data_IF_422150627902
#
_entry.id   IF_422150627902
#
_cell.length_a   1.000
_cell.length_b   1.000
_cell.length_c   1.000
_cell.angle_alpha   90.00
_cell.angle_beta   90.00
_cell.angle_gamma   90.00
#
_symmetry.space_group_name_H-M   'P 1'
#
loop_
_entity.id
_entity.type
_entity.pdbx_description
1 polymer ?
#
# COMPACT_ATOMS: atom_id res chain seq x y z
N UNK A 1 -27.51 7.48 -8.21
CA UNK A 1 -26.63 7.62 -9.41
C UNK A 1 -26.07 9.12 -9.36
N UNK A 2 -25.20 9.00 -9.49
CA UNK A 2 -23.97 10.26 -9.46
C UNK A 2 -23.37 10.69 -10.32
N UNK A 3 -23.74 11.69 -11.14
CA UNK A 3 -22.53 12.25 -12.69
C UNK A 3 -21.47 12.81 -12.22
N UNK A 4 -20.44 12.80 -12.39
CA UNK A 4 -19.10 13.85 -12.56
C UNK A 4 -18.79 14.14 -13.71
N UNK A 5 -18.68 15.34 -13.95
CA UNK A 5 -18.13 15.56 -15.19
C UNK A 5 -16.32 15.89 -14.65
N UNK A 6 -15.48 15.39 -15.06
CA UNK A 6 -13.71 15.90 -15.14
C UNK A 6 -13.91 16.68 -16.31
N UNK A 7 -12.87 17.08 -16.29
CA UNK A 7 -12.58 18.82 -16.99
C UNK A 7 -11.21 18.98 -17.60
N UNK A 8 -10.36 17.55 -16.86
CA UNK A 8 -9.15 17.24 -17.42
C UNK A 8 -9.15 16.18 -18.35
N UNK A 9 -10.43 15.54 -18.11
CA UNK A 9 -9.80 14.33 -18.86
C UNK A 9 -11.13 14.15 -19.82
N UNK A 10 -11.70 15.66 -19.79
CA UNK A 10 -12.55 15.93 -20.76
C UNK A 10 -13.89 14.43 -20.83
N UNK A 11 -14.32 13.78 -19.98
CA UNK A 11 -15.24 12.85 -20.14
C UNK A 11 -16.15 12.54 -18.92
N UNK A 12 -17.33 12.37 -19.23
CA UNK A 12 -17.96 12.12 -17.81
C UNK A 12 -18.30 10.69 -17.00
N UNK A 13 -18.33 10.67 -15.43
CA UNK A 13 -18.00 9.50 -15.02
C UNK A 13 -19.46 9.26 -14.35
N UNK A 14 -20.31 8.30 -14.02
CA UNK A 14 -21.06 7.36 -13.53
C UNK A 14 -20.75 6.85 -12.80
N UNK A 15 -21.24 7.68 -11.44
CA UNK A 15 -20.84 6.12 -9.85
C UNK A 15 -22.32 5.91 -9.53
N UNK A 16 -22.38 4.41 -9.12
CA UNK A 16 -23.47 4.30 -8.06
C UNK A 16 -23.31 4.09 -6.55
N UNK A 17 -23.55 5.02 -5.83
CA UNK A 17 -23.52 4.96 -4.80
C UNK A 17 -24.74 4.98 -3.75
N UNK A 18 -24.68 4.28 -2.51
CA UNK A 18 -26.00 4.47 -1.52
C UNK A 18 -25.41 5.69 -0.52
N UNK A 19 -23.90 6.34 -0.56
CA UNK A 19 -23.80 7.55 -0.10
C UNK A 19 -24.58 8.94 -0.63
N UNK A 20 -25.68 9.48 -0.55
CA UNK A 20 -27.00 10.61 -0.99
C UNK A 20 -26.04 11.71 -0.33
N UNK A 21 -25.44 11.48 0.62
CA UNK A 21 -25.54 12.87 1.23
C UNK A 21 -24.00 13.65 0.97
N UNK A 22 -23.47 12.74 0.41
CA UNK A 22 -22.39 13.50 -0.37
C UNK A 22 -21.70 14.10 -1.87
N UNK A 23 -21.43 15.01 -1.76
CA UNK A 23 -21.07 15.81 -3.50
C UNK A 23 -20.71 14.87 -4.39
N UNK A 24 -21.38 14.80 -5.34
CA UNK A 24 -20.80 14.06 -6.49
C UNK A 24 -18.91 14.17 -7.06
N UNK A 25 -18.08 15.17 -6.83
CA UNK A 25 -16.87 15.32 -6.42
C UNK A 25 -16.38 14.87 -5.72
N UNK A 26 -16.96 14.47 -4.18
CA UNK A 26 -16.38 13.43 -3.20
C UNK A 26 -16.37 11.97 -3.27
N UNK A 27 -17.88 12.01 -3.90
CA UNK A 27 -17.95 10.65 -4.37
C UNK A 27 -16.46 9.84 -5.70
N UNK A 28 -16.59 11.28 -6.64
CA UNK A 28 -15.81 11.01 -7.04
C UNK A 28 -14.28 10.33 -6.84
N UNK A 29 -14.01 11.29 -5.61
CA UNK A 29 -12.74 11.57 -5.23
C UNK A 29 -12.68 10.34 -4.30
N UNK A 30 -13.09 9.84 -3.60
CA UNK A 30 -13.10 8.54 -2.68
C UNK A 30 -12.95 7.57 -3.62
N UNK A 31 -13.52 7.32 -5.24
CA UNK A 31 -13.49 6.55 -5.82
C UNK A 31 -11.89 6.51 -6.68
N UNK A 32 -11.88 7.66 -6.69
CA UNK A 32 -10.10 8.12 -6.81
C UNK A 32 -9.12 6.64 -5.93
N UNK A 33 -9.31 7.24 -4.75
CA UNK A 33 -8.95 6.31 -3.83
C UNK A 33 -8.72 4.83 -3.58
N UNK A 34 -9.73 4.49 -4.28
CA UNK A 34 -9.71 2.85 -4.44
C UNK A 34 -8.19 2.32 -5.13
N UNK A 35 -8.15 3.10 -6.31
CA UNK A 35 -6.80 2.68 -6.85
C UNK A 35 -5.70 2.67 -6.29
N UNK A 36 -5.46 3.65 -4.98
CA UNK A 36 -4.12 3.37 -4.11
C UNK A 36 -4.16 1.48 -3.66
N UNK A 37 -5.68 1.25 -3.55
CA UNK A 37 -5.75 -0.19 -2.70
C UNK A 37 -4.83 -0.68 -4.29
N UNK A 38 -5.02 -0.81 -5.50
CA UNK A 38 -4.42 -1.57 -6.51
C UNK A 38 -3.19 -1.14 -6.63
N UNK A 39 -2.75 -0.44 -5.92
CA UNK A 39 -0.85 0.20 -6.14
C UNK A 39 -0.51 -0.40 -5.04
N UNK A 40 -1.59 -0.44 -3.71
CA UNK A 40 -0.61 -1.35 -2.85
C UNK A 40 -0.57 -2.54 -2.93
N UNK A 41 -1.54 -3.59 -4.05
CA UNK A 41 -1.27 -4.99 -4.16
C UNK A 41 -0.41 -4.89 -5.65
N UNK A 42 -0.03 -3.96 -6.19
CA UNK A 42 0.76 -3.58 -7.45
C UNK A 42 2.50 -3.58 -6.61
N UNK A 43 2.55 -3.06 -5.60
CA UNK A 43 3.83 -2.77 -4.49
C UNK A 43 3.92 -3.98 -3.81
N UNK A 44 2.81 -4.86 -3.19
CA UNK A 44 2.20 -6.15 -2.32
C UNK A 44 3.54 -7.15 -3.39
N UNK A 45 2.87 -7.69 -4.27
CA UNK A 45 3.49 -8.67 -5.61
C UNK A 45 4.88 -8.18 -6.02
N UNK A 46 5.55 -6.76 -5.81
CA UNK A 46 6.57 -7.00 -6.75
C UNK A 46 7.63 -6.93 -5.32
N UNK A 47 7.57 -6.39 -4.51
CA UNK A 47 8.42 -6.03 -3.24
C UNK A 47 8.82 -7.10 -2.00
N UNK A 48 7.32 -7.68 -2.08
CA UNK A 48 7.62 -9.55 -0.90
C UNK A 48 8.05 -10.39 -1.95
N UNK A 49 8.65 -10.88 -3.10
CA UNK A 49 9.07 -11.85 -3.80
C UNK A 49 8.12 -13.00 -3.73
N UNK A 50 6.86 -12.70 -3.72
CA UNK A 50 5.22 -13.36 -4.26
C UNK A 50 5.75 -13.93 -5.34
N UNK A 51 6.88 -14.30 -6.10
CA UNK A 51 7.17 -15.01 -7.64
C UNK A 51 7.38 -16.49 -6.69
N UNK A 52 7.51 -16.71 -5.58
CA UNK A 52 7.36 -18.27 -5.33
C UNK A 52 7.28 -18.08 -4.04
N UNK A 53 5.60 -19.12 -4.07
CA UNK A 53 5.02 -19.27 -2.63
C UNK A 53 5.53 -20.24 -1.83
N UNK A 54 5.61 -19.80 -0.47
CA UNK A 54 6.81 -20.71 0.34
C UNK A 54 6.01 -22.26 0.63
N UNK A 55 4.87 -22.36 0.10
CA UNK A 55 3.41 -23.71 0.07
C UNK A 55 3.16 -23.37 -0.64
N UNK A 56 2.21 -24.70 -2.04
CA UNK A 56 0.94 -24.54 -2.96
C UNK A 56 -0.50 -24.53 -2.20
N UNK A 57 -0.26 -24.64 -0.89
CA UNK A 57 -1.78 -25.02 -0.22
C UNK A 57 -2.52 -23.39 0.23
N UNK A 58 -3.43 -22.65 0.18
CA UNK A 58 -3.86 -22.11 0.05
C UNK A 58 -3.80 -21.49 1.65
N UNK A 59 -3.44 -22.21 2.82
CA UNK A 59 -3.25 -21.64 3.78
C UNK A 59 -2.11 -20.94 4.01
N UNK A 60 -0.99 -21.95 3.76
CA UNK A 60 0.33 -21.58 3.10
C UNK A 60 0.16 -19.93 2.60
N UNK A 61 -0.51 -19.87 1.38
CA UNK A 61 -0.70 -18.63 0.65
C UNK A 61 -1.25 -17.47 1.92
N UNK A 62 -2.56 -17.63 2.43
CA UNK A 62 -2.75 -17.00 3.24
C UNK A 62 -2.30 -15.93 4.40
N UNK A 63 -1.22 -17.36 4.73
CA UNK A 63 -0.18 -16.87 5.64
C UNK A 63 1.23 -15.72 5.46
N UNK A 64 0.90 -16.57 3.88
CA UNK A 64 2.63 -15.34 3.77
C UNK A 64 1.95 -14.09 3.26
N UNK A 65 0.54 -13.98 3.12
CA UNK A 65 0.02 -12.54 2.39
C UNK A 65 0.06 -11.60 3.75
N UNK A 66 -0.67 -12.56 4.36
CA UNK A 66 -0.74 -11.89 6.24
C UNK A 66 0.52 -11.38 6.85
N UNK A 67 1.44 -11.96 6.83
CA UNK A 67 3.09 -11.62 6.67
C UNK A 67 3.30 -10.80 6.24
N UNK A 68 3.23 -10.43 4.79
CA UNK A 68 3.97 -9.49 4.00
C UNK A 68 2.80 -8.16 4.64
N UNK A 69 1.26 -8.19 4.37
CA UNK A 69 0.78 -6.64 5.35
C UNK A 69 1.26 -6.74 6.19
N UNK A 70 1.89 -7.43 7.38
CA UNK A 70 2.07 -7.47 8.69
C UNK A 70 3.35 -5.92 8.49
N UNK A 71 4.31 -6.69 7.93
CA UNK A 71 5.82 -5.94 8.08
C UNK A 71 5.57 -4.92 7.04
N UNK A 72 4.53 -4.50 6.08
CA UNK A 72 4.57 -3.15 5.65
C UNK A 72 3.94 -2.51 6.74
N UNK A 73 2.77 -2.71 7.12
CA UNK A 73 2.02 -1.93 8.45
C UNK A 73 3.56 -1.40 9.62
N UNK A 74 4.15 -2.48 9.81
CA UNK A 74 5.28 -2.35 11.53
C UNK A 74 6.03 -1.05 10.69
N UNK A 75 6.69 -1.49 9.14
CA UNK A 75 7.22 -0.82 8.38
C UNK A 75 7.17 0.65 8.20
N UNK A 76 5.66 1.11 7.82
CA UNK A 76 5.60 2.23 7.78
C UNK A 76 5.36 2.81 9.18
N UNK A 77 4.70 1.91 10.45
CA UNK A 77 4.41 2.63 11.48
C UNK A 77 6.17 3.36 12.10
N UNK A 78 6.67 2.25 11.77
CA UNK A 78 8.67 2.74 11.82
C UNK A 78 9.32 4.12 11.06
N UNK A 79 8.93 4.04 10.14
CA UNK A 79 9.17 5.17 9.29
C UNK A 79 8.58 6.11 9.47
N UNK A 80 7.38 6.53 10.00
CA UNK A 80 6.46 7.58 10.53
C UNK A 80 7.46 8.06 11.63
N UNK A 81 7.15 6.99 13.05
CA UNK A 81 8.17 7.25 14.06
C UNK A 81 9.50 7.84 14.14
N UNK A 82 10.15 7.26 13.11
CA UNK A 82 11.67 7.67 12.88
C UNK A 82 12.06 9.11 12.39
N UNK A 83 10.62 9.52 11.52
CA UNK A 83 10.38 10.53 10.74
C UNK A 83 11.28 10.36 9.67
N UNK A 84 11.96 9.05 8.88
CA UNK A 84 12.68 9.37 7.91
C UNK A 84 12.25 9.74 6.38
N UNK A 85 12.87 10.48 5.67
CA UNK A 85 12.52 11.35 4.64
C UNK A 85 13.15 10.41 3.05
N UNK A 86 12.96 9.03 3.83
CA UNK A 86 13.45 8.11 2.31
C UNK A 86 12.27 7.51 1.92
N UNK A 87 12.26 6.54 0.73
CA UNK A 87 11.25 5.74 -0.09
C UNK A 87 11.00 4.48 1.60
N UNK A 88 9.57 3.84 1.49
CA UNK A 88 9.77 2.61 1.96
C UNK A 88 10.51 1.92 1.04
N UNK A 89 10.47 1.93 0.08
CA UNK A 89 11.49 1.10 -0.52
C UNK A 89 12.88 0.64 0.57
N UNK A 90 13.69 1.99 -0.24
CA UNK A 90 14.66 1.83 0.77
C UNK A 90 15.23 1.43 1.89
N UNK A 91 13.88 2.06 2.89
CA UNK A 91 13.85 1.18 4.36
C UNK A 91 13.42 -0.52 3.90
N UNK A 92 13.03 -0.96 3.53
CA UNK A 92 12.87 -2.48 3.13
C UNK A 92 14.25 -2.91 3.09
N UNK A 93 14.65 -2.48 1.91
CA UNK A 93 16.00 -2.92 1.40
C UNK A 93 17.28 -2.57 2.30
N UNK A 94 17.38 -1.77 3.04
CA UNK A 94 18.31 -1.54 3.88
C UNK A 94 17.71 -2.53 4.95
N UNK A 95 16.43 -2.64 5.76
CA UNK A 95 16.66 -3.74 6.55
C UNK A 95 16.74 -5.19 6.25
N UNK A 96 16.36 -5.57 4.58
CA UNK A 96 16.62 -6.63 4.26
C UNK A 96 17.55 -7.39 4.24
N UNK A 97 18.66 -6.51 3.75
CA UNK A 97 20.26 -6.65 3.80
C UNK A 97 20.88 -6.46 5.46
N UNK A 98 20.13 -6.02 6.61
CA UNK A 98 20.37 -6.05 7.22
C UNK A 98 19.76 -6.60 9.28
N UNK A 99 18.98 -8.11 8.13
CA UNK A 99 18.33 -8.61 9.20
C UNK A 99 19.06 -9.66 10.76
N UNK A 100 20.33 -9.81 10.00
CA UNK A 100 20.70 -10.05 11.29
C UNK A 100 21.71 -9.32 12.05
N UNK A 101 21.50 -7.87 11.53
CA UNK A 101 22.59 -6.98 12.27
C UNK A 101 22.42 -6.37 13.29
N UNK A 102 23.03 -6.20 14.58
CA UNK A 102 22.31 -5.67 15.99
C UNK A 102 22.68 -4.52 16.00
N UNK A 103 23.38 -3.27 14.72
CA UNK A 103 22.82 -2.02 14.79
C UNK A 103 21.87 -1.36 15.26
N UNK A 104 21.64 -0.48 15.70
CA UNK A 104 20.21 0.34 15.82
C UNK A 104 19.40 0.64 14.96
N UNK A 105 18.37 0.86 15.02
CA UNK A 105 17.62 1.33 13.77
C UNK A 105 18.00 2.73 13.24
N UNK A 106 17.61 3.12 14.27
CA UNK A 106 18.43 4.48 13.85
C UNK A 106 19.47 5.26 13.43
N UNK A 107 20.93 4.09 13.82
CA UNK A 107 22.09 4.39 13.01
C UNK A 107 22.08 3.56 11.86
N UNK A 108 21.10 2.80 11.79
CA UNK A 108 21.29 1.93 10.77
C UNK A 108 20.44 2.98 9.15
N UNK A 109 20.02 3.86 9.39
CA UNK A 109 19.09 5.09 8.48
C UNK A 109 19.59 6.27 8.32
N UNK A 110 20.69 6.67 9.61
CA UNK A 110 21.17 8.18 9.61
C UNK A 110 21.95 8.29 8.38
#
# INVERSE_FOLDING_TARGET
MVRYWDEEQNREFVFLTNATHISALQVAELYKNRWQVELLFKWLKQRLKIKKFCGTTENAVRIQINAALSTYCLMTIAQHDMKLDRSTYEVLQILSISLTDKTNLRELFS
#
